data_IF_395514202750
#
_entry.id   IF_395514202750
#
_cell.length_a   1.000
_cell.length_b   1.000
_cell.length_c   1.000
_cell.angle_alpha   90.00
_cell.angle_beta   90.00
_cell.angle_gamma   90.00
#
_symmetry.space_group_name_H-M   'P 1'
#
loop_
_entity.id
_entity.type
_entity.pdbx_description
1 polymer ?
#
# COMPACT_ATOMS: atom_id res chain seq x y z
N UNK A 1 -16.23 5.63 -17.78
CA UNK A 1 -17.01 6.13 -16.67
C UNK A 1 -16.64 6.22 -15.42
N UNK A 2 -16.36 6.74 -14.57
CA UNK A 2 -15.69 7.01 -13.37
C UNK A 2 -17.25 7.15 -12.44
N UNK A 3 -17.28 5.86 -11.36
CA UNK A 3 -17.98 6.00 -10.09
C UNK A 3 -17.28 6.20 -8.83
N UNK A 4 -17.21 7.73 -8.21
CA UNK A 4 -16.54 8.36 -7.12
C UNK A 4 -17.27 7.76 -5.83
N UNK A 5 -16.84 7.86 -4.74
CA UNK A 5 -17.53 7.93 -3.49
C UNK A 5 -18.49 6.55 -3.39
N UNK A 6 -17.86 5.66 -4.55
CA UNK A 6 -18.23 3.75 -4.70
C UNK A 6 -17.57 3.05 -3.58
N UNK A 7 -17.50 2.46 -2.77
CA UNK A 7 -17.28 1.49 -1.68
C UNK A 7 -17.18 -0.29 -2.27
N UNK A 8 -16.44 -1.15 -3.07
CA UNK A 8 -16.91 -2.18 -3.29
C UNK A 8 -16.41 -2.85 -1.79
N UNK A 9 -17.67 -3.64 -1.84
CA UNK A 9 -17.88 -4.31 -0.32
C UNK A 9 -18.43 -4.03 0.63
N UNK A 10 -19.01 -2.46 0.24
CA UNK A 10 -19.95 -2.20 1.52
C UNK A 10 -20.94 -1.58 1.15
N UNK A 11 -20.83 -0.34 -0.54
CA UNK A 11 -22.24 0.08 -1.50
C UNK A 11 -22.31 -0.75 -2.27
N UNK A 12 -21.37 -1.40 -2.98
CA UNK A 12 -21.75 -2.60 -4.04
C UNK A 12 -20.56 -3.59 -3.93
N UNK A 13 -21.04 -4.85 -4.29
CA UNK A 13 -20.64 -5.95 -4.29
C UNK A 13 -19.49 -6.65 -5.44
N UNK A 14 -19.27 -7.63 -5.62
CA UNK A 14 -18.87 -8.08 -7.41
C UNK A 14 -20.14 -8.90 -7.66
N UNK A 15 -20.67 -9.49 -6.56
CA UNK A 15 -21.93 -10.27 -7.22
C UNK A 15 -23.01 -9.28 -8.17
N UNK A 16 -23.35 -8.10 -7.61
CA UNK A 16 -24.10 -7.07 -7.98
C UNK A 16 -23.70 -6.13 -9.24
N UNK A 17 -22.07 -6.20 -9.29
CA UNK A 17 -21.11 -5.84 -10.46
C UNK A 17 -21.95 -6.98 -11.51
N UNK A 18 -21.67 -8.14 -11.57
CA UNK A 18 -22.04 -9.07 -12.30
C UNK A 18 -23.58 -9.35 -12.91
N UNK A 19 -24.07 -8.85 -11.87
CA UNK A 19 -25.85 -8.50 -11.88
C UNK A 19 -26.26 -7.37 -12.98
N UNK A 20 -25.02 -6.17 -13.39
CA UNK A 20 -25.39 -5.14 -13.90
C UNK A 20 -24.93 -5.46 -15.37
N UNK A 21 -24.16 -6.76 -15.65
CA UNK A 21 -24.20 -7.21 -17.06
C UNK A 21 -22.34 -7.19 -17.33
N UNK A 22 -21.64 -6.58 -16.03
CA UNK A 22 -20.17 -6.58 -16.65
C UNK A 22 -19.84 -8.54 -16.80
N UNK A 23 -19.03 -8.69 -17.31
CA UNK A 23 -18.47 -9.90 -17.99
C UNK A 23 -17.10 -10.18 -17.56
N UNK A 24 -16.47 -9.59 -17.04
CA UNK A 24 -15.39 -9.09 -16.56
C UNK A 24 -15.07 -8.16 -15.26
N UNK A 25 -14.42 -8.53 -14.22
CA UNK A 25 -14.01 -7.35 -13.12
C UNK A 25 -12.65 -7.41 -12.80
N UNK A 26 -11.69 -6.41 -13.02
CA UNK A 26 -10.26 -6.63 -12.67
C UNK A 26 -10.39 -5.57 -10.90
N UNK A 27 -9.26 -6.46 -10.36
CA UNK A 27 -9.07 -5.55 -8.92
C UNK A 27 -7.78 -5.13 -9.01
N UNK A 28 -7.43 -4.08 -9.05
CA UNK A 28 -6.28 -3.15 -9.48
C UNK A 28 -6.12 -2.30 -7.73
N UNK A 29 -6.35 -2.78 -6.69
CA UNK A 29 -7.00 -2.07 -5.43
C UNK A 29 -5.05 -1.70 -4.70
N UNK A 30 -4.75 -2.65 -4.94
CA UNK A 30 -2.81 -2.25 -4.47
C UNK A 30 -3.18 -2.32 -2.97
N UNK A 31 -1.64 -2.14 -1.81
CA UNK A 31 -1.68 -2.38 -0.47
C UNK A 31 -1.99 -0.99 -0.04
N UNK A 32 -3.16 -0.52 0.42
CA UNK A 32 -3.58 0.58 1.15
C UNK A 32 -3.58 0.35 2.19
N UNK A 33 -3.99 -0.84 3.71
CA UNK A 33 -3.53 -1.16 4.64
C UNK A 33 -2.37 -0.97 5.57
N UNK A 34 -2.09 0.03 6.27
CA UNK A 34 -0.48 0.33 7.06
C UNK A 34 -0.24 -0.77 7.62
N UNK A 35 1.15 -1.26 7.78
CA UNK A 35 1.24 -2.83 8.83
C UNK A 35 1.45 -1.79 9.97
N UNK A 36 1.23 -2.37 11.38
CA UNK A 36 1.36 -1.59 12.76
C UNK A 36 2.03 -2.59 13.47
N UNK A 37 3.35 -2.13 13.58
CA UNK A 37 4.19 -2.78 14.86
C UNK A 37 3.28 -3.10 16.55
N UNK A 38 3.96 -4.09 16.61
CA UNK A 38 3.51 -3.90 18.35
C UNK A 38 4.46 -3.02 18.84
N UNK A 39 4.38 -1.91 19.16
CA UNK A 39 4.93 -0.94 19.82
C UNK A 39 4.67 -0.20 20.77
N UNK A 40 4.49 -0.49 21.93
CA UNK A 40 4.23 0.94 22.74
C UNK A 40 3.90 2.15 22.79
N UNK A 41 2.60 3.50 22.69
CA UNK A 41 3.04 4.27 22.00
C UNK A 41 2.51 4.31 20.79
N UNK A 42 2.32 3.60 19.67
CA UNK A 42 2.23 3.73 18.35
C UNK A 42 0.97 4.25 18.34
N UNK A 43 -0.01 4.59 18.84
CA UNK A 43 -1.06 4.97 18.57
C UNK A 43 -1.20 6.74 19.25
N UNK A 44 -0.53 7.32 20.16
CA UNK A 44 0.20 8.46 20.67
C UNK A 44 -0.24 9.38 19.52
N UNK A 45 -0.50 10.75 19.82
CA UNK A 45 -0.59 12.01 18.69
C UNK A 45 1.19 12.22 18.73
N UNK A 46 1.10 12.43 16.93
CA UNK A 46 2.54 12.54 16.55
C UNK A 46 3.35 11.46 16.38
N UNK A 47 2.28 10.33 16.21
CA UNK A 47 3.16 8.93 15.16
C UNK A 47 1.51 8.62 14.51
N UNK A 48 2.66 8.58 12.98
CA UNK A 48 1.57 8.67 12.02
C UNK A 48 2.38 8.06 10.46
N UNK A 49 1.51 6.94 9.73
CA UNK A 49 1.96 6.82 8.73
C UNK A 49 2.23 7.53 7.56
N UNK A 50 3.66 7.21 7.00
CA UNK A 50 4.64 8.13 6.33
C UNK A 50 4.10 8.02 5.04
N UNK A 51 3.19 7.65 4.54
CA UNK A 51 2.17 7.34 3.62
C UNK A 51 1.12 8.50 3.82
N UNK A 52 0.69 8.79 4.93
CA UNK A 52 -0.68 9.45 5.38
C UNK A 52 0.31 10.91 5.28
N UNK A 53 1.40 11.26 5.99
CA UNK A 53 2.29 12.48 5.67
C UNK A 53 2.54 12.89 4.62
N UNK A 54 3.18 11.92 3.33
CA UNK A 54 3.60 11.89 2.05
C UNK A 54 2.24 12.61 1.51
N UNK A 55 0.69 11.95 1.28
CA UNK A 55 -0.05 12.48 1.24
C UNK A 55 -0.63 13.81 1.24
N UNK A 56 -0.17 14.18 2.85
CA UNK A 56 -0.74 15.43 3.21
C UNK A 56 0.29 16.64 3.04
N UNK A 57 1.39 16.22 2.85
CA UNK A 57 2.51 17.31 1.67
C UNK A 57 2.05 17.40 0.33
N UNK A 58 1.25 16.71 -0.46
CA UNK A 58 1.44 16.84 -1.62
C UNK A 58 -0.38 17.35 -2.07
N UNK A 59 -1.27 17.56 -0.83
CA UNK A 59 -2.35 18.22 -0.93
C UNK A 59 -2.28 19.83 -0.35
N UNK A 60 -0.75 19.89 0.33
CA UNK A 60 -0.64 21.54 0.39
C UNK A 60 0.29 21.75 -0.56
N UNK A 61 1.04 20.94 -1.24
CA UNK A 61 1.69 21.56 -2.30
C UNK A 61 0.33 22.06 -3.92
N UNK A 62 -0.38 21.14 -3.94
CA UNK A 62 -1.60 21.41 -4.48
C UNK A 62 -2.38 22.34 -3.96
N UNK A 63 -2.24 23.35 -3.02
CA UNK A 63 -3.38 24.14 -2.43
C UNK A 63 -4.25 23.58 -1.87
N UNK A 64 -4.80 22.38 -1.81
CA UNK A 64 -5.85 21.76 -0.87
C UNK A 64 -6.06 22.43 0.50
N UNK A 65 -4.92 21.83 1.17
CA UNK A 65 -4.74 22.37 2.76
C UNK A 65 -3.89 23.49 3.11
N UNK A 66 -3.64 23.43 4.57
CA UNK A 66 -2.82 24.72 4.48
C UNK A 66 -1.80 24.43 5.40
N UNK A 67 -0.77 24.42 5.64
CA UNK A 67 0.84 24.29 5.97
C UNK A 67 0.46 23.63 7.81
N UNK A 68 -0.32 23.79 8.35
CA UNK A 68 -0.97 23.87 9.73
C UNK A 68 -1.43 22.37 9.72
N UNK A 69 -1.95 21.58 8.97
CA UNK A 69 -2.38 20.07 8.27
C UNK A 69 -1.83 19.45 8.03
N UNK A 70 -0.31 19.63 8.13
CA UNK A 70 1.06 18.56 7.23
C UNK A 70 1.02 18.26 8.65
N UNK A 71 1.42 17.00 8.93
CA UNK A 71 1.73 16.46 10.05
C UNK A 71 3.32 17.24 10.92
N UNK A 72 4.33 17.14 10.11
CA UNK A 72 5.44 17.78 10.00
C UNK A 72 5.62 19.50 10.10
N UNK A 73 5.93 19.77 11.07
CA UNK A 73 6.08 21.18 11.62
C UNK A 73 7.72 21.51 11.14
N UNK A 74 7.91 22.99 11.50
CA UNK A 74 9.59 23.50 11.77
C UNK A 74 9.72 23.13 13.01
N UNK A 75 10.89 23.22 12.80
CA UNK A 75 11.66 22.51 14.08
C UNK A 75 11.81 20.91 14.67
N UNK A 76 10.54 20.73 14.03
CA UNK A 76 10.63 18.94 14.46
C UNK A 76 11.37 18.09 14.51
N UNK A 77 11.87 17.28 15.55
CA UNK A 77 12.35 16.04 15.51
C UNK A 77 11.85 14.87 15.08
N UNK A 78 12.37 14.07 13.88
CA UNK A 78 11.62 13.45 13.43
C UNK A 78 12.19 11.91 13.48
N UNK A 79 11.50 10.87 13.63
CA UNK A 79 12.23 9.82 13.56
C UNK A 79 11.17 8.93 12.50
N UNK A 80 11.62 8.31 11.13
CA UNK A 80 10.93 7.19 10.80
C UNK A 80 11.60 6.16 10.66
N UNK A 81 10.73 4.80 10.90
CA UNK A 81 11.13 3.64 10.66
C UNK A 81 10.83 3.14 10.17
N UNK A 82 11.69 2.22 9.60
CA UNK A 82 11.71 1.50 8.27
C UNK A 82 12.78 2.28 7.25
N UNK A 83 13.22 1.41 6.42
CA UNK A 83 14.43 1.89 5.27
C UNK A 83 13.89 1.22 4.02
N UNK A 84 12.44 1.05 3.17
CA UNK A 84 12.45 1.01 1.78
C UNK A 84 12.01 2.64 1.26
N UNK A 85 11.68 2.74 0.36
CA UNK A 85 11.65 3.81 -0.91
C UNK A 85 10.79 4.81 0.23
N UNK A 86 9.91 4.53 0.26
CA UNK A 86 8.29 5.57 1.20
C UNK A 86 9.02 5.97 2.60
N UNK A 87 10.28 5.34 3.43
CA UNK A 87 11.26 5.92 4.35
C UNK A 87 12.13 7.01 3.78
N UNK A 88 12.72 6.29 2.50
CA UNK A 88 13.81 7.93 1.93
C UNK A 88 12.69 8.89 1.89
N UNK A 89 11.69 8.96 1.00
CA UNK A 89 10.87 9.99 0.61
C UNK A 89 10.11 10.39 1.66
N UNK A 90 9.88 10.03 2.91
CA UNK A 90 9.06 10.25 4.19
C UNK A 90 9.85 11.24 4.88
N UNK A 91 11.51 11.18 5.15
CA UNK A 91 12.59 11.70 5.49
C UNK A 91 12.96 12.62 4.89
N UNK A 92 13.32 12.59 3.57
CA UNK A 92 13.67 13.56 2.51
C UNK A 92 12.72 14.78 2.74
N UNK A 93 11.45 14.39 2.81
CA UNK A 93 10.37 15.22 2.90
C UNK A 93 9.91 15.79 3.96
N UNK A 94 10.57 15.22 5.42
CA UNK A 94 10.70 15.56 6.45
C UNK A 94 11.34 16.89 6.79
N UNK A 95 12.71 17.27 6.14
CA UNK A 95 13.81 17.90 6.16
C UNK A 95 13.41 19.17 5.02
N UNK A 96 12.79 18.72 4.02
CA UNK A 96 12.30 19.84 3.42
C UNK A 96 11.12 20.58 3.96
N UNK A 97 10.11 20.01 4.51
CA UNK A 97 8.97 20.39 5.57
C UNK A 97 9.13 20.92 6.65
N UNK A 98 11.14 21.49 7.26
CA UNK A 98 11.43 22.59 7.95
C UNK A 98 11.91 21.77 9.38
N UNK A 99 11.66 20.38 9.21
CA UNK A 99 12.20 19.31 10.50
C UNK A 99 13.80 19.59 10.79
N UNK A 100 13.81 19.88 12.14
CA UNK A 100 15.18 20.31 12.65
C UNK A 100 16.29 19.00 12.51
N UNK A 101 15.38 17.71 13.06
CA UNK A 101 16.58 16.59 12.47
C UNK A 101 15.03 15.63 12.16
N UNK A 102 16.06 14.52 11.24
CA UNK A 102 15.39 13.54 10.76
C UNK A 102 16.25 12.12 10.58
N UNK A 103 16.00 11.36 11.67
CA UNK A 103 17.06 9.85 12.02
C UNK A 103 16.10 8.66 11.56
N UNK A 104 16.55 7.70 10.38
CA UNK A 104 15.90 6.49 10.27
C UNK A 104 16.26 5.62 11.26
N UNK A 105 15.05 4.69 11.59
CA UNK A 105 15.88 3.59 12.73
C UNK A 105 15.22 2.17 11.52
N UNK A 106 16.62 1.09 11.40
CA UNK A 106 15.88 -0.04 10.53
C UNK A 106 16.97 -0.62 11.60
N UNK A 107 16.26 -2.10 11.57
CA UNK A 107 16.84 -3.31 12.66
C UNK A 107 18.02 -4.67 12.00
N UNK A 108 18.27 -3.99 10.66
CA UNK A 108 18.83 -4.68 9.80
C UNK A 108 20.11 -3.69 9.39
N UNK A 109 21.18 -3.83 8.57
CA UNK A 109 22.38 -3.67 8.19
C UNK A 109 22.19 -2.43 7.05
N UNK A 110 22.83 -1.77 6.25
CA UNK A 110 22.61 -1.03 4.49
C UNK A 110 22.69 -1.87 3.95
N UNK A 111 22.99 -2.91 3.88
CA UNK A 111 22.89 -4.18 2.64
C UNK A 111 21.45 -4.51 2.62
N UNK A 112 20.85 -4.76 3.79
CA UNK A 112 19.61 -5.48 3.77
C UNK A 112 18.64 -4.18 3.46
N UNK A 113 18.87 -3.13 2.98
CA UNK A 113 18.03 -1.80 2.77
C UNK A 113 17.37 -2.38 1.62
N UNK A 114 16.38 -2.33 1.57
CA UNK A 114 15.03 -2.58 0.28
C UNK A 114 14.81 -0.91 -0.70
N UNK A 115 15.32 -0.04 -0.37
CA UNK A 115 15.06 1.57 -0.84
C UNK A 115 16.42 1.40 -1.96
N UNK A 116 16.28 1.87 -2.45
CA UNK A 116 17.17 2.12 -4.07
C UNK A 116 18.68 2.59 -3.16
N UNK A 117 19.52 2.55 -3.72
CA UNK A 117 21.00 2.91 -3.48
C UNK A 117 21.00 4.71 -3.64
N UNK A 118 20.69 5.13 -4.49
CA UNK A 118 20.46 6.07 -5.02
C UNK A 118 19.33 6.93 -4.69
N UNK A 119 18.39 6.99 -3.78
CA UNK A 119 17.75 7.40 -3.01
C UNK A 119 17.70 7.48 -0.91
N UNK A 120 19.03 6.43 -0.81
CA UNK A 120 19.70 6.37 0.30
C UNK A 120 20.69 7.51 0.21
N UNK A 121 21.71 7.65 -0.59
CA UNK A 121 22.59 8.59 -1.25
C UNK A 121 22.07 10.13 -0.98
N UNK A 122 21.00 10.49 -1.58
CA UNK A 122 20.17 11.64 -1.60
C UNK A 122 19.57 12.07 -0.07
N UNK A 123 19.64 11.05 0.92
CA UNK A 123 18.63 11.39 1.62
C UNK A 123 20.15 11.80 2.52
N UNK A 124 21.40 11.32 2.59
CA UNK A 124 22.56 11.21 3.60
C UNK A 124 23.12 13.18 3.24
N UNK A 125 22.64 12.91 1.72
CA UNK A 125 23.24 14.86 1.18
C UNK A 125 22.07 15.69 1.71
N UNK A 126 21.10 15.26 2.08
CA UNK A 126 20.21 15.83 2.29
C UNK A 126 20.27 16.03 3.95
N UNK A 127 21.15 15.23 4.80
CA UNK A 127 21.19 15.77 6.29
C UNK A 127 20.54 14.27 6.72
N UNK A 128 20.25 13.37 6.34
CA UNK A 128 19.20 12.31 7.31
C UNK A 128 20.04 11.48 7.92
N UNK A 129 19.74 11.33 8.77
CA UNK A 129 20.56 10.15 10.09
C UNK A 129 20.11 8.66 10.16
N UNK A 130 20.93 7.85 10.20
CA UNK A 130 20.38 6.64 9.81
C UNK A 130 20.66 5.37 11.15
N UNK A 131 19.64 5.19 11.81
CA UNK A 131 20.32 4.06 12.98
C UNK A 131 20.38 2.68 12.15
N UNK A 132 21.40 2.25 12.07
CA UNK A 132 21.61 1.00 11.67
C UNK A 132 21.40 -0.37 12.59
N UNK A 133 21.05 -1.42 12.17
CA UNK A 133 20.77 -2.26 13.57
C UNK A 133 20.09 -2.26 15.04
N UNK A 134 18.96 -0.94 14.49
CA UNK A 134 18.60 -0.61 15.86
C UNK A 134 16.66 -0.36 15.55
N UNK A 135 16.86 -1.14 17.04
CA UNK A 135 15.04 -1.35 16.85
C UNK A 135 14.24 -0.07 17.65
N UNK A 136 13.20 0.28 17.25
CA UNK A 136 12.31 1.40 17.86
C UNK A 136 11.13 0.62 19.13
N UNK A 137 11.69 0.57 20.27
CA UNK A 137 11.20 -0.46 20.87
C UNK A 137 10.03 0.27 22.28
N UNK A 138 9.72 1.32 22.29
CA UNK A 138 8.84 2.44 22.97
C UNK A 138 8.95 3.51 22.28
N UNK A 139 7.52 4.04 22.25
CA UNK A 139 7.59 5.98 22.23
C UNK A 139 6.75 6.23 23.71
N UNK A 140 7.68 7.15 23.67
CA UNK A 140 7.26 7.86 25.07
C UNK A 140 5.94 8.57 25.10
N UNK A 141 5.35 8.52 25.98
CA UNK A 141 3.85 9.42 26.29
C UNK A 141 4.09 10.63 27.31
N UNK A 142 3.46 11.85 27.05
CA UNK A 142 3.47 12.77 27.76
C UNK A 142 2.02 13.00 27.71
N UNK A 143 0.86 12.88 28.22
CA UNK A 143 -0.80 13.37 28.15
C UNK A 143 -1.27 12.85 26.81
N UNK A 144 -0.78 11.71 26.80
CA UNK A 144 -1.41 11.18 24.98
C UNK A 144 -1.12 11.30 23.90
N UNK A 145 0.50 12.48 24.00
CA UNK A 145 1.06 13.26 23.12
C UNK A 145 2.61 12.29 22.91
N UNK A 146 3.54 12.17 22.18
CA UNK A 146 4.39 11.70 21.48
C UNK A 146 5.54 12.67 22.50
N UNK A 147 6.66 12.14 23.40
CA UNK A 147 7.80 13.12 23.77
C UNK A 147 8.68 12.70 23.66
N UNK A 148 8.97 11.25 22.99
CA UNK A 148 10.02 10.72 23.02
C UNK A 148 10.09 9.28 22.76
N UNK A 149 11.21 8.67 22.09
CA UNK A 149 11.24 7.27 21.77
C UNK A 149 12.30 6.70 22.51
N UNK A 150 12.11 5.67 22.60
CA UNK A 150 13.38 4.26 23.42
C UNK A 150 14.24 3.24 22.12
N UNK A 151 15.13 3.59 21.91
CA UNK A 151 16.28 3.23 20.62
C UNK A 151 17.09 2.26 21.23
N UNK A 152 16.59 0.69 20.65
CA UNK A 152 18.02 -0.15 21.00
C UNK A 152 18.27 -0.78 20.32
N UNK A 153 20.06 -0.63 20.54
CA UNK A 153 21.01 -1.27 19.48
C UNK A 153 22.15 -1.94 20.40
N UNK A 154 22.45 -3.03 20.03
CA UNK A 154 23.40 -4.02 20.73
C UNK A 154 23.06 -4.04 22.07
N UNK A 155 21.70 -4.49 22.74
CA UNK A 155 20.87 -4.65 23.40
C UNK A 155 21.56 -3.63 24.84
N UNK A 156 21.70 -2.17 24.26
CA UNK A 156 22.01 -0.75 24.78
C UNK A 156 20.41 -0.03 24.41
N UNK A 157 19.95 0.36 25.55
CA UNK A 157 18.31 1.53 25.24
C UNK A 157 19.34 2.64 25.07
N UNK A 158 18.48 3.94 24.32
CA UNK A 158 19.02 5.09 24.86
C UNK A 158 17.16 5.67 24.39
N UNK A 159 17.27 6.88 25.09
CA UNK A 159 15.91 7.42 25.34
C UNK A 159 16.34 8.79 24.19
N UNK A 160 15.78 9.38 23.37
CA UNK A 160 15.46 10.74 22.37
C UNK A 160 14.14 11.22 22.53
N UNK A 161 14.32 12.53 22.42
CA UNK A 161 13.59 13.50 22.40
C UNK A 161 12.88 13.58 20.99
N UNK A 162 11.82 12.94 20.61
CA UNK A 162 10.98 13.29 19.22
C UNK A 162 9.84 13.71 19.64
N UNK A 163 9.29 14.44 18.40
CA UNK A 163 7.84 15.26 18.21
C UNK A 163 7.20 14.24 17.17
N UNK A 164 7.66 13.81 16.46
CA UNK A 164 7.26 13.00 15.32
C UNK A 164 7.31 11.87 15.20
N UNK A 165 6.44 10.47 15.21
CA UNK A 165 7.67 9.12 14.39
C UNK A 165 6.39 9.05 13.16
N UNK A 166 7.12 8.84 11.99
CA UNK A 166 6.82 8.15 10.99
C UNK A 166 6.98 6.67 10.58
N UNK A 167 5.53 5.78 10.81
CA UNK A 167 5.94 4.61 9.78
C UNK A 167 5.57 4.11 8.54
N UNK A 168 7.16 3.44 8.61
CA UNK A 168 6.94 3.31 6.84
C UNK A 168 7.93 2.34 6.89
N UNK A 169 6.65 0.60 7.48
CA UNK A 169 7.05 -0.28 7.26
C UNK A 169 6.64 -1.21 6.48
N UNK A 170 5.99 -0.92 5.34
CA UNK A 170 5.23 -1.20 4.35
C UNK A 170 3.75 -1.27 4.95
N UNK A 171 2.61 -1.73 3.74
CA UNK A 171 1.29 -1.80 4.02
C UNK A 171 0.65 -3.97 3.35
N UNK A 172 0.07 -3.71 3.32
CA UNK A 172 -0.64 -5.14 2.58
C UNK A 172 -2.22 -4.90 1.82
N UNK A 173 -2.62 -5.73 1.04
CA UNK A 173 -4.30 -5.34 0.96
C UNK A 173 -4.99 -5.31 1.64
N UNK A 174 -6.18 -4.36 1.78
CA UNK A 174 -7.21 -4.33 2.04
C UNK A 174 -8.27 -6.28 1.80
N UNK A 175 -8.72 -6.23 3.45
CA UNK A 175 -9.35 -7.34 3.40
C UNK A 175 -11.04 -7.10 2.94
N UNK A 176 -11.37 -6.23 2.78
CA UNK A 176 -12.65 -5.78 2.39
C UNK A 176 -13.46 -6.57 1.38
N UNK A 177 -13.21 -6.10 0.29
CA UNK A 177 -13.26 -7.02 -1.51
C UNK A 177 -13.31 -8.85 -0.69
N UNK A 178 -12.19 -9.26 -0.59
CA UNK A 178 -12.09 -10.17 0.16
C UNK A 178 -13.06 -10.83 0.95
N UNK A 179 -13.32 -10.45 1.77
CA UNK A 179 -13.90 -10.64 3.42
C UNK A 179 -15.80 -10.68 2.87
N UNK A 180 -16.11 -9.69 1.86
CA UNK A 180 -17.44 -9.73 1.42
C UNK A 180 -17.39 -10.25 -0.07
N UNK A 181 -16.94 -10.90 -0.66
CA UNK A 181 -17.01 -11.74 -2.25
C UNK A 181 -16.32 -13.14 -1.94
N UNK A 182 -17.38 -13.62 -1.64
CA UNK A 182 -17.10 -15.54 -1.75
C UNK A 182 -16.02 -15.71 -3.36
N UNK A 183 -15.18 -16.77 -3.27
CA UNK A 183 -14.74 -17.70 -3.95
C UNK A 183 -12.98 -17.00 -4.26
N UNK A 184 -12.83 -16.14 -3.71
CA UNK A 184 -11.16 -15.13 -4.11
C UNK A 184 -10.34 -15.64 -2.87
N UNK A 185 -9.68 -16.57 -3.20
CA UNK A 185 -8.16 -17.16 -2.30
C UNK A 185 -7.36 -15.92 -2.12
N UNK A 186 -6.84 -15.74 -1.11
CA UNK A 186 -5.53 -14.79 -0.56
C UNK A 186 -4.48 -16.27 -0.08
N UNK A 187 -2.96 -15.21 0.15
CA UNK A 187 -2.00 -15.99 0.79
C UNK A 187 -2.21 -15.65 2.17
N UNK A 188 -0.76 -16.39 2.96
CA UNK A 188 -1.01 -16.24 4.43
C UNK A 188 -1.00 -14.72 4.75
N UNK A 189 -0.53 -13.67 3.74
CA UNK A 189 -0.78 -12.23 4.04
C UNK A 189 -1.45 -11.15 3.37
N UNK A 190 -2.03 -11.76 2.95
CA UNK A 190 -3.62 -11.51 1.75
C UNK A 190 -3.73 -10.88 0.78
N UNK A 191 -2.67 -11.67 0.16
CA UNK A 191 -2.59 -10.61 -0.96
C UNK A 191 -2.95 -12.23 -2.24
N UNK A 192 -4.16 -11.55 -3.27
CA UNK A 192 -4.67 -12.32 -3.87
C UNK A 192 -4.01 -13.13 -4.82
N UNK A 193 -4.91 -14.17 -4.77
CA UNK A 193 -3.95 -15.69 -5.82
C UNK A 193 -4.49 -15.42 -7.26
N UNK A 194 -3.22 -15.21 -8.15
CA UNK A 194 -4.40 -15.11 -9.99
C UNK A 194 -3.56 -16.92 -10.04
N UNK A 195 -3.91 -16.83 -11.55
CA UNK A 195 -3.81 -18.31 -12.19
C UNK A 195 -3.05 -17.56 -13.65
N UNK A 196 -2.37 -18.29 -14.21
CA UNK A 196 -1.16 -18.03 -15.42
C UNK A 196 -2.15 -18.08 -16.52
N UNK A 197 -3.34 -18.28 -16.60
CA UNK A 197 -4.02 -18.68 -17.76
C UNK A 197 -5.44 -19.45 -17.51
N UNK A 198 -6.58 -18.33 -17.48
CA UNK A 198 -6.17 -16.70 -18.31
C UNK A 198 -5.18 -16.26 -16.96
N UNK A 199 -4.58 -14.84 -17.96
CA UNK A 199 -3.22 -14.63 -16.87
C UNK A 199 -4.22 -13.25 -15.74
N UNK A 200 -3.91 -13.16 -14.75
CA UNK A 200 -4.06 -12.54 -13.83
C UNK A 200 -5.77 -12.86 -13.09
N UNK A 201 -6.51 -14.25 -13.99
CA UNK A 201 -7.55 -14.80 -13.36
C UNK A 201 -7.53 -15.17 -11.60
N UNK A 202 -8.21 -14.84 -11.06
CA UNK A 202 -8.41 -15.21 -9.47
C UNK A 202 -8.98 -16.77 -9.47
N UNK A 203 -9.25 -17.06 -7.82
CA UNK A 203 -9.80 -18.06 -7.62
C UNK A 203 -11.60 -18.09 -8.05
N UNK A 204 -11.98 -17.14 -8.17
CA UNK A 204 -12.94 -16.55 -8.40
C UNK A 204 -13.34 -16.53 -10.07
N UNK A 205 -14.13 -16.89 -10.79
CA UNK A 205 -14.19 -17.23 -12.29
C UNK A 205 -14.67 -15.60 -12.84
N UNK A 206 -13.97 -14.79 -13.71
CA UNK A 206 -14.45 -13.54 -14.26
C UNK A 206 -13.96 -12.55 -13.46
N UNK A 207 -13.18 -12.89 -12.41
CA UNK A 207 -12.73 -11.44 -11.54
C UNK A 207 -10.85 -11.74 -11.64
N UNK A 208 -10.78 -11.33 -12.41
CA UNK A 208 -8.97 -11.04 -12.56
C UNK A 208 -8.47 -9.73 -11.46
N UNK A 209 -7.04 -9.74 -11.28
CA UNK A 209 -6.43 -8.86 -10.39
C UNK A 209 -5.07 -8.81 -10.54
N UNK A 210 -4.16 -7.92 -10.59
CA UNK A 210 -3.20 -7.39 -10.86
C UNK A 210 -2.50 -6.29 -10.28
N UNK A 211 -0.90 -5.87 -10.06
CA UNK A 211 -0.56 -4.98 -9.51
C UNK A 211 -0.16 -5.52 -7.86
N UNK A 212 0.10 -4.33 -7.06
CA UNK A 212 0.72 -4.95 -5.83
C UNK A 212 -0.23 -5.31 -4.91
N UNK A 213 -1.92 -5.70 -5.13
CA UNK A 213 -2.36 -6.57 -4.64
C UNK A 213 -2.21 -7.84 -4.51
N UNK A 214 -1.52 -8.18 -5.93
CA UNK A 214 -1.00 -9.97 -6.40
C UNK A 214 0.56 -9.66 -6.23
N UNK A 215 1.17 -9.34 -6.88
CA UNK A 215 2.71 -8.95 -6.56
C UNK A 215 3.48 -8.26 -5.59
N UNK A 216 2.83 -7.93 -4.51
CA UNK A 216 3.22 -7.55 -3.31
C UNK A 216 3.66 -6.42 -3.96
N UNK A 217 4.08 -4.79 -3.23
CA UNK A 217 4.54 -2.77 -2.93
C UNK A 217 6.06 -2.85 -3.88
N UNK A 218 5.59 -2.45 -5.35
CA UNK A 218 6.80 -2.55 -6.09
C UNK A 218 6.86 -1.58 -7.23
N UNK A 219 7.46 -1.11 -8.16
CA UNK A 219 7.37 0.14 -8.80
C UNK A 219 6.05 0.01 -9.88
N UNK A 220 5.78 1.50 -10.40
CA UNK A 220 4.67 1.72 -11.64
C UNK A 220 5.24 1.10 -12.58
N UNK A 221 6.69 0.94 -12.91
CA UNK A 221 6.45 0.21 -14.15
C UNK A 221 6.23 -1.48 -14.33
N UNK A 222 6.60 -1.96 -13.26
CA UNK A 222 5.81 -3.43 -13.12
C UNK A 222 4.46 -3.81 -12.86
N UNK A 223 3.78 -2.46 -12.11
CA UNK A 223 2.60 -2.67 -12.29
C UNK A 223 1.89 -2.37 -13.28
N UNK A 224 2.17 -1.46 -14.42
CA UNK A 224 2.15 -1.38 -15.45
C UNK A 224 2.07 -2.61 -16.63
N UNK A 225 3.17 -3.25 -16.30
CA UNK A 225 3.60 -4.76 -17.05
C UNK A 225 2.56 -5.43 -16.76
N UNK A 226 2.28 -5.71 -15.51
CA UNK A 226 1.63 -6.65 -14.75
C UNK A 226 0.13 -6.61 -15.43
N UNK A 227 -0.47 -5.08 -15.31
CA UNK A 227 -1.86 -4.73 -15.86
C UNK A 227 -1.52 -4.87 -17.32
N UNK A 228 -0.88 -4.98 -18.42
CA UNK A 228 -0.59 -5.09 -19.65
C UNK A 228 -1.32 -6.71 -19.97
N UNK A 229 -0.82 -7.74 -19.29
CA UNK A 229 -0.38 -9.47 -19.34
C UNK A 229 -2.35 -9.50 -18.71
N UNK A 230 -2.39 -8.98 -17.56
CA UNK A 230 -3.63 -9.17 -17.29
C UNK A 230 -5.04 -8.89 -18.38
N UNK A 231 -4.81 -7.39 -18.89
CA UNK A 231 -5.37 -6.81 -19.94
C UNK A 231 -5.77 -7.97 -20.87
N UNK A 232 -4.84 -8.88 -21.73
CA UNK A 232 -4.94 -9.78 -22.65
C UNK A 232 -5.46 -11.08 -22.31
N UNK A 233 -5.32 -11.66 -20.71
CA UNK A 233 -6.17 -12.65 -19.86
C UNK A 233 -7.48 -12.23 -19.98
N UNK A 234 -8.08 -10.81 -19.63
CA UNK A 234 -9.79 -10.53 -19.57
C UNK A 234 -10.24 -10.96 -21.06
N UNK A 235 -9.17 -10.51 -22.36
CA UNK A 235 -9.92 -10.30 -23.65
C UNK A 235 -10.14 -11.96 -23.56
N UNK A 236 -9.29 -12.98 -23.88
CA UNK A 236 -8.89 -14.16 -23.65
C UNK A 236 -10.56 -14.88 -23.53
N UNK A 237 -10.59 -14.33 -22.14
CA UNK A 237 -11.54 -14.59 -21.10
C UNK A 237 -12.88 -14.37 -21.73
N UNK A 238 -13.13 -12.69 -21.82
CA UNK A 238 -14.22 -12.32 -22.39
C UNK A 238 -14.74 -12.68 -24.08
N UNK A 239 -13.68 -13.26 -25.00
CA UNK A 239 -14.28 -13.73 -26.05
C UNK A 239 -14.14 -15.20 -26.29
N UNK A 240 -14.06 -16.04 -25.02
CA UNK A 240 -14.14 -17.08 -24.92
C UNK A 240 -15.88 -17.52 -24.67
N UNK A 241 -16.07 -16.39 -23.16
CA UNK A 241 -17.61 -16.74 -22.66
C UNK A 241 -18.95 -15.93 -24.41
N UNK A 242 -18.18 -15.24 -24.93
CA UNK A 242 -19.17 -14.95 -26.18
C UNK A 242 -19.16 -15.61 -27.39
N UNK A 243 -18.27 -16.79 -27.37
CA UNK A 243 -17.86 -17.85 -28.50
C UNK A 243 -18.82 -18.83 -27.29
N UNK A 244 -18.75 -19.30 -26.88
CA UNK A 244 -19.64 -20.08 -25.59
C UNK A 244 -21.20 -20.10 -25.82
N UNK A 245 -21.84 -18.41 -25.50
CA UNK A 245 -22.97 -18.24 -25.72
C UNK A 245 -23.09 -18.53 -26.90
N UNK A 246 -22.51 -17.91 -28.23
CA UNK A 246 -23.09 -18.00 -29.77
C UNK A 246 -23.53 -19.20 -29.84
N UNK A 247 -22.49 -20.55 -29.12
CA UNK A 247 -22.29 -21.99 -29.77
C UNK A 247 -24.00 -22.31 -28.88
N UNK A 248 -24.19 -21.73 -28.11
CA UNK A 248 -25.11 -22.44 -27.49
C UNK A 248 -26.63 -22.02 -27.82
N UNK A 249 -26.44 -20.64 -28.29
CA UNK A 249 -27.03 -20.48 -29.22
C UNK A 249 -28.08 -21.18 -30.29
N UNK A 250 -27.20 -21.70 -31.02
CA UNK A 250 -26.94 -22.34 -31.94
C UNK A 250 -27.52 -23.76 -32.14
N UNK A 251 -27.22 -24.43 -31.18
CA UNK A 251 -27.56 -25.33 -30.20
C UNK A 251 -28.90 -25.47 -29.92
N UNK A 252 -29.81 -24.56 -29.37
CA UNK A 252 -31.14 -24.19 -28.85
C UNK A 252 -32.20 -23.70 -30.80
N UNK A 253 -31.51 -23.34 -31.11
CA UNK A 253 -32.38 -23.18 -32.60
C UNK A 253 -32.16 -24.38 -33.28
N UNK A 254 -31.24 -25.01 -33.35
CA UNK A 254 -31.06 -26.40 -34.17
C UNK A 254 -32.12 -27.36 -33.41
N UNK A 255 -32.27 -27.35 -32.41
CA UNK A 255 -33.29 -28.01 -31.34
C UNK A 255 -34.65 -27.88 -31.48
N UNK A 256 -34.83 -26.55 -31.80
CA UNK A 256 -36.35 -25.86 -31.82
C UNK A 256 -37.14 -26.10 -33.75
N UNK A 257 -36.22 -26.40 -34.29
CA UNK A 257 -36.52 -26.57 -35.88
C UNK A 257 -36.32 -28.01 -36.36
N UNK A 258 -36.34 -29.30 -35.34
CA UNK A 258 -36.31 -30.43 -35.67
C UNK A 258 -36.82 -31.43 -35.25
#
# INVERSE_FOLDING_TARGET
>A
MFHCNTTIGTDLNIDQLFEQGFDAIFMGTGTVKPRKPDIPGRNLRGVRQAVYFLRKVSLYNEGSIEREDVPVQDGDRVFVLGCGNTAMDAARTAIRMGARSVEIIYHKTIDDMSALRSEYDEAVEEGVKFNWQSNLVEILDMDGTLSGVVIEHDGQRRTEKADKVLMAIGSVPASRIVSTTKGIDVDESGYVLTRDTPCGMTSRKGVFAGGDVVNRPSTVVLAMRDAKKVAEGIAQYVDAIKLLEAINLKDHLTKENG
#
